data_IF_257339910886
#
_entry.id   IF_257339910886
#
_cell.length_a   1.000
_cell.length_b   1.000
_cell.length_c   1.000
_cell.angle_alpha   90.00
_cell.angle_beta   90.00
_cell.angle_gamma   90.00
#
_symmetry.space_group_name_H-M   'P 1'
#
loop_
_entity.id
_entity.type
_entity.pdbx_description
1 polymer ?
#
# COMPACT_ATOMS: atom_id res chain seq x y z
N UNK A 1 -3.55 -21.65 17.93
CA UNK A 1 -2.49 -20.66 17.71
C UNK A 1 -2.02 -20.39 15.97
N UNK A 2 -2.14 -21.85 15.10
CA UNK A 2 -1.68 -21.68 13.98
C UNK A 2 -2.91 -20.62 13.04
N UNK A 3 -3.89 -20.30 13.25
CA UNK A 3 -5.26 -19.39 12.98
C UNK A 3 -4.85 -18.15 12.58
N UNK A 4 -3.94 -17.88 13.29
CA UNK A 4 -3.70 -16.10 13.23
C UNK A 4 -2.30 -15.57 12.53
N UNK A 5 -1.38 -17.01 12.63
CA UNK A 5 -0.14 -16.21 11.64
C UNK A 5 -0.08 -15.71 10.14
N UNK A 6 -0.80 -16.51 9.72
CA UNK A 6 -1.15 -15.97 8.05
C UNK A 6 -1.95 -15.01 7.91
N UNK A 7 -2.57 -15.21 8.26
CA UNK A 7 -4.09 -13.60 8.08
C UNK A 7 -3.41 -12.34 8.36
N UNK A 8 -2.85 -11.69 9.15
CA UNK A 8 -1.90 -10.42 9.06
C UNK A 8 -1.01 -10.30 8.99
N UNK A 9 0.05 -11.15 8.63
CA UNK A 9 1.51 -10.52 7.98
C UNK A 9 1.07 -10.08 6.70
N UNK A 10 0.14 -10.48 5.83
CA UNK A 10 -0.08 -9.46 4.40
C UNK A 10 -1.32 -8.86 4.41
N UNK A 11 -1.29 -7.62 5.12
CA UNK A 11 -2.20 -6.20 4.93
C UNK A 11 -1.73 -6.28 3.44
N UNK A 12 -1.77 -5.85 2.26
CA UNK A 12 -1.38 -5.23 1.31
C UNK A 12 -1.83 -4.05 1.11
N UNK A 13 -2.25 -3.60 2.35
CA UNK A 13 -2.55 -2.15 2.65
C UNK A 13 -1.31 -0.65 3.45
N UNK A 14 0.05 -1.33 3.55
CA UNK A 14 1.09 -0.56 4.07
C UNK A 14 1.90 -0.33 3.44
N UNK A 15 2.31 -0.27 2.00
CA UNK A 15 3.12 0.18 1.32
C UNK A 15 3.17 1.15 1.02
N UNK A 16 1.84 1.62 0.56
CA UNK A 16 1.52 2.83 0.20
C UNK A 16 1.84 4.01 0.91
N UNK A 17 1.22 3.70 2.40
CA UNK A 17 1.75 5.33 3.01
C UNK A 17 3.12 5.25 3.11
N UNK A 18 4.25 4.31 3.34
CA UNK A 18 5.50 4.41 3.36
C UNK A 18 6.13 5.14 2.26
N UNK A 19 6.08 4.89 1.16
CA UNK A 19 6.57 5.01 0.08
C UNK A 19 5.77 6.86 -0.34
N UNK A 20 4.55 7.23 0.65
CA UNK A 20 4.60 8.37 0.58
C UNK A 20 5.74 9.95 1.22
N UNK A 21 6.38 10.12 0.73
CA UNK A 21 7.27 10.85 1.12
C UNK A 21 6.59 12.67 1.03
N UNK A 22 6.44 13.52 1.77
CA UNK A 22 5.94 14.33 1.57
C UNK A 22 6.03 15.52 1.23
N UNK A 23 7.70 15.80 1.14
CA UNK A 23 8.34 16.97 0.36
C UNK A 23 10.06 16.20 -0.03
N UNK A 24 10.50 15.21 -1.20
CA UNK A 24 11.59 15.48 -1.92
C UNK A 24 12.29 16.51 -1.97
N UNK A 25 13.78 16.65 -1.85
CA UNK A 25 14.29 17.60 -2.02
C UNK A 25 14.56 17.70 -3.94
N UNK A 26 14.26 18.72 -4.57
CA UNK A 26 13.92 19.21 -5.97
C UNK A 26 13.87 20.19 -6.35
N UNK A 27 14.26 20.73 -7.66
CA UNK A 27 13.85 21.51 -8.21
C UNK A 27 13.29 21.76 -9.65
N UNK A 28 12.70 22.38 -10.28
CA UNK A 28 12.09 23.02 -11.92
C UNK A 28 12.87 21.87 -12.62
N UNK A 29 12.74 21.27 -13.49
CA UNK A 29 13.98 20.90 -15.00
C UNK A 29 13.78 22.33 -15.90
N UNK A 30 15.10 22.59 -15.91
CA UNK A 30 15.49 23.71 -17.04
C UNK A 30 16.54 23.33 -18.15
N UNK A 31 15.97 22.30 -18.54
CA UNK A 31 17.10 22.11 -19.56
C UNK A 31 16.60 22.89 -21.04
N UNK A 32 15.79 23.89 -20.66
CA UNK A 32 15.43 24.81 -22.00
C UNK A 32 16.97 25.79 -22.02
N UNK A 33 17.32 26.12 -21.10
CA UNK A 33 18.60 26.33 -21.30
C UNK A 33 19.97 26.14 -21.80
N UNK A 34 19.99 24.87 -22.15
CA UNK A 34 20.97 24.05 -22.80
C UNK A 34 20.78 24.32 -24.02
N UNK A 35 19.70 24.91 -24.61
CA UNK A 35 19.53 25.18 -26.13
C UNK A 35 20.59 26.23 -26.38
N UNK A 36 20.64 26.99 -25.43
CA UNK A 36 21.58 28.63 -25.63
C UNK A 36 23.25 27.73 -25.26
N UNK A 37 23.40 26.87 -24.61
CA UNK A 37 24.55 26.83 -24.06
C UNK A 37 24.50 25.02 -23.26
N UNK A 38 24.82 24.32 -24.51
CA UNK A 38 24.83 22.83 -23.96
C UNK A 38 25.91 22.16 -23.02
N UNK A 39 26.92 23.03 -22.83
CA UNK A 39 27.86 22.69 -22.08
C UNK A 39 27.86 23.28 -20.75
N UNK A 40 26.61 23.09 -19.88
CA UNK A 40 26.90 24.35 -18.75
C UNK A 40 27.03 23.05 -17.59
N UNK A 41 27.43 23.13 -16.63
CA UNK A 41 27.33 22.75 -15.52
C UNK A 41 25.96 22.72 -14.96
N UNK A 42 26.02 21.67 -14.10
CA UNK A 42 24.25 21.60 -13.23
C UNK A 42 24.37 22.76 -12.23
N UNK A 43 25.05 23.01 -11.31
CA UNK A 43 25.29 24.31 -10.74
C UNK A 43 24.91 25.80 -10.95
N UNK A 44 25.59 25.49 -12.78
CA UNK A 44 25.68 27.23 -13.17
C UNK A 44 24.42 27.00 -13.73
N UNK A 45 23.86 26.16 -14.07
CA UNK A 45 22.46 26.15 -15.08
C UNK A 45 21.58 26.55 -13.97
N UNK A 46 21.06 25.73 -12.88
CA UNK A 46 20.53 25.93 -11.55
C UNK A 46 20.45 27.46 -11.17
N UNK A 47 21.48 27.69 -11.14
CA UNK A 47 22.26 29.29 -10.48
C UNK A 47 22.11 30.35 -11.78
N UNK A 48 21.58 30.11 -12.91
CA UNK A 48 20.72 30.89 -13.86
C UNK A 48 19.31 31.03 -14.36
N UNK A 49 19.12 30.05 -13.76
CA UNK A 49 17.39 29.12 -14.44
C UNK A 49 16.52 29.19 -12.93
N UNK A 50 17.33 29.19 -11.50
CA UNK A 50 16.50 28.63 -10.23
C UNK A 50 16.51 30.13 -9.34
N UNK A 51 15.56 30.53 -9.15
CA UNK A 51 15.43 31.68 -8.16
C UNK A 51 16.10 31.28 -6.65
N UNK A 52 16.30 31.94 -6.02
CA UNK A 52 17.11 31.91 -4.75
C UNK A 52 15.83 32.06 -3.43
N UNK A 53 15.67 31.34 -2.54
CA UNK A 53 14.75 31.65 -1.35
C UNK A 53 15.49 32.76 -0.55
N UNK A 54 14.91 33.12 0.32
CA UNK A 54 15.80 33.90 1.52
C UNK A 54 16.68 33.16 2.80
N UNK A 55 16.40 32.07 2.47
CA UNK A 55 17.55 30.86 3.05
C UNK A 55 19.16 31.29 2.27
N UNK A 56 19.00 31.30 1.07
CA UNK A 56 19.73 30.97 -0.25
C UNK A 56 19.53 30.09 -0.62
N UNK A 57 18.96 28.87 -0.91
CA UNK A 57 18.07 27.89 -1.50
C UNK A 57 18.19 28.05 -2.69
N UNK A 58 18.04 26.98 -3.72
CA UNK A 58 17.25 27.16 -4.76
C UNK A 58 15.50 27.16 -4.35
N UNK A 59 15.02 27.67 -5.39
CA UNK A 59 13.30 27.15 -4.76
C UNK A 59 12.91 25.99 -5.47
N UNK A 60 12.27 25.63 -4.46
CA UNK A 60 11.72 23.91 -4.97
C UNK A 60 10.07 23.97 -5.75
N UNK A 61 10.21 25.39 -6.19
CA UNK A 61 8.90 25.16 -6.63
C UNK A 61 8.63 26.65 -8.06
N UNK A 62 9.78 27.23 -7.98
CA UNK A 62 10.00 28.09 -8.70
C UNK A 62 11.17 28.11 -9.99
N UNK A 63 10.94 28.55 -11.41
CA UNK A 63 11.65 28.74 -11.99
C UNK A 63 11.63 29.94 -12.83
N UNK A 64 13.02 30.50 -13.60
CA UNK A 64 12.60 31.89 -13.90
C UNK A 64 12.31 31.92 -15.25
N UNK A 65 11.35 32.23 -15.86
CA UNK A 65 10.71 32.05 -17.42
C UNK A 65 11.22 31.93 -18.54
N UNK A 66 11.38 31.05 -19.61
CA UNK A 66 12.10 30.47 -20.29
C UNK A 66 12.40 31.54 -21.49
N UNK A 67 13.48 32.05 -21.99
CA UNK A 67 13.85 32.94 -22.79
C UNK A 67 14.84 32.71 -24.07
N UNK A 68 14.49 33.37 -25.15
CA UNK A 68 15.33 32.91 -26.41
C UNK A 68 16.17 34.06 -26.18
N UNK A 69 17.22 34.13 -25.36
CA UNK A 69 18.53 34.73 -25.33
C UNK A 69 19.54 33.84 -25.95
N UNK A 70 20.45 34.73 -25.82
CA UNK A 70 22.15 34.25 -26.28
C UNK A 70 22.78 33.85 -24.37
N UNK A 71 23.25 33.01 -24.37
CA UNK A 71 23.92 32.82 -23.32
C UNK A 71 24.75 34.12 -21.82
N UNK A 72 25.37 34.76 -22.63
CA UNK A 72 26.06 35.65 -23.05
C UNK A 72 25.24 36.61 -22.06
N UNK A 73 24.27 37.33 -22.77
CA UNK A 73 23.08 38.24 -22.47
C UNK A 73 22.74 37.41 -21.28
N UNK A 74 21.91 36.94 -21.26
CA UNK A 74 21.66 36.18 -19.81
C UNK A 74 22.30 36.22 -18.74
N UNK A 75 23.33 36.10 -18.57
CA UNK A 75 24.90 36.22 -17.90
C UNK A 75 24.88 37.76 -17.32
N UNK A 76 24.67 38.45 -18.45
CA UNK A 76 25.17 39.95 -18.08
C UNK A 76 23.73 40.84 -17.47
N UNK A 77 22.59 40.16 -17.96
CA UNK A 77 21.29 40.94 -17.44
C UNK A 77 20.56 40.40 -16.32
N UNK A 78 20.51 39.09 -16.28
CA UNK A 78 19.73 37.90 -15.58
C UNK A 78 18.92 37.99 -15.96
N UNK A 79 17.69 36.88 -15.70
CA UNK A 79 16.72 36.90 -15.64
C UNK A 79 15.76 37.06 -14.23
N UNK A 80 14.43 37.67 -14.16
CA UNK A 80 13.76 38.60 -13.35
C UNK A 80 12.26 38.26 -12.97
N UNK A 81 11.66 37.90 -14.05
CA UNK A 81 10.31 36.80 -13.88
C UNK A 81 10.46 35.93 -13.83
N UNK A 82 9.38 35.02 -12.58
CA UNK A 82 9.42 34.00 -12.55
C UNK A 82 8.08 33.03 -13.05
N UNK A 83 8.28 31.70 -12.57
CA UNK A 83 6.95 31.16 -13.59
C UNK A 83 6.75 29.93 -12.44
N UNK A 84 5.43 29.19 -12.16
CA UNK A 84 6.02 27.47 -11.81
C UNK A 84 6.52 27.09 -12.61
N UNK A 85 7.37 25.58 -12.10
CA UNK A 85 7.64 24.66 -13.01
C UNK A 85 7.08 24.21 -14.29
N UNK A 86 7.09 24.42 -16.06
CA UNK A 86 6.64 23.80 -16.73
C UNK A 86 7.15 22.76 -17.64
N UNK A 87 8.44 21.97 -17.20
CA UNK A 87 9.08 21.14 -18.21
C UNK A 87 9.32 20.02 -17.33
N UNK A 88 8.42 19.76 -16.09
CA UNK A 88 8.45 18.79 -15.51
C UNK A 88 9.64 19.26 -14.26
N UNK A 89 9.66 17.84 -13.64
CA UNK A 89 10.77 17.95 -11.74
C UNK A 89 12.00 17.19 -11.94
N UNK A 90 12.82 17.77 -11.31
CA UNK A 90 14.27 17.02 -11.06
C UNK A 90 14.38 16.97 -9.76
N UNK A 91 14.28 15.50 -9.43
CA UNK A 91 14.59 14.97 -7.90
C UNK A 91 15.77 14.72 -7.51
N UNK A 92 16.35 15.62 -6.59
CA UNK A 92 17.84 15.02 -5.76
C UNK A 92 17.57 14.40 -3.99
N UNK A 93 18.66 13.63 -4.04
CA UNK A 93 19.17 12.83 -2.54
C UNK A 93 17.79 12.28 -1.85
N UNK A 94 17.55 11.23 -3.02
CA UNK A 94 16.09 10.33 -2.75
C UNK A 94 16.92 9.06 -1.63
N UNK A 95 15.90 8.71 -0.54
CA UNK A 95 16.35 7.80 -0.20
C UNK A 95 16.06 6.44 -0.92
N UNK A 96 14.53 6.57 -1.60
CA UNK A 96 13.68 5.80 -2.26
C UNK A 96 14.28 5.62 -3.79
N UNK A 97 14.57 5.25 -4.58
CA UNK A 97 14.42 5.01 -6.18
C UNK A 97 13.09 5.61 -6.86
N UNK A 98 12.01 5.60 -6.28
CA UNK A 98 10.59 5.77 -7.12
C UNK A 98 9.78 5.76 -6.02
N UNK A 99 8.53 6.73 -5.82
CA UNK A 99 8.17 7.25 -4.88
C UNK A 99 6.43 7.57 -5.93
N UNK A 100 5.51 7.71 -5.07
CA UNK A 100 4.24 7.72 -5.10
C UNK A 100 4.37 9.31 -5.80
N UNK A 101 5.34 10.15 -4.80
CA UNK A 101 5.26 12.01 -5.25
C UNK A 101 5.77 12.00 -6.60
N UNK A 102 7.04 11.18 -6.74
CA UNK A 102 7.90 11.58 -7.92
C UNK A 102 7.12 11.06 -8.89
N UNK A 103 6.45 9.63 -8.76
CA UNK A 103 5.64 9.33 -10.14
C UNK A 103 4.97 9.99 -10.61
N UNK A 104 4.14 10.44 -9.63
CA UNK A 104 3.14 11.88 -10.10
C UNK A 104 2.94 13.15 -10.32
N UNK A 105 4.40 13.47 -10.19
CA UNK A 105 4.50 14.84 -9.48
C UNK A 105 3.79 15.98 -8.84
N UNK A 106 3.50 14.90 -7.22
CA UNK A 106 2.86 15.45 -6.17
C UNK A 106 3.18 16.56 -5.47
N UNK A 107 3.71 17.42 -6.08
CA UNK A 107 4.61 18.95 -5.46
C UNK A 107 3.88 19.91 -5.67
N UNK A 108 4.29 20.75 -4.61
CA UNK A 108 4.43 22.73 -5.38
C UNK A 108 2.59 22.36 -5.09
N UNK A 109 1.74 22.76 -6.61
CA UNK A 109 0.33 23.26 -6.76
C UNK A 109 -0.56 22.00 -6.75
N UNK A 110 0.52 20.58 -6.52
CA UNK A 110 0.28 19.36 -6.63
C UNK A 110 0.07 18.63 -5.20
N UNK A 111 0.58 19.35 -4.07
CA UNK A 111 1.02 18.87 -3.58
C UNK A 111 -0.53 18.22 -2.18
N UNK A 112 -1.81 18.61 -2.30
CA UNK A 112 -2.93 18.60 -1.82
C UNK A 112 -3.31 17.47 -2.43
N UNK A 113 -3.06 16.65 -3.40
CA UNK A 113 -3.73 15.53 -4.11
C UNK A 113 -2.97 14.48 -2.99
N UNK A 114 -1.90 14.39 -2.55
CA UNK A 114 -1.14 13.70 -1.91
C UNK A 114 -2.27 13.42 -0.28
N UNK A 115 -2.78 14.22 0.13
CA UNK A 115 -3.53 14.19 1.03
C UNK A 115 -5.23 13.79 0.63
N UNK A 116 -5.36 13.87 -0.89
CA UNK A 116 -6.66 13.18 -1.01
C UNK A 116 -6.34 11.74 -1.38
N UNK A 117 -4.77 11.30 -1.53
CA UNK A 117 -5.01 9.65 -1.54
C UNK A 117 -4.99 8.92 -0.31
N UNK A 118 -4.68 10.13 1.16
CA UNK A 118 -4.49 9.14 1.82
C UNK A 118 -6.68 9.50 2.21
N UNK A 119 -7.01 10.44 2.13
CA UNK A 119 -8.79 10.42 1.98
C UNK A 119 -9.06 9.55 1.73
N UNK A 120 -8.82 9.39 0.55
CA UNK A 120 -9.91 8.20 -0.21
C UNK A 120 -9.63 6.64 -0.20
N UNK A 121 -8.65 6.49 0.11
CA UNK A 121 -8.31 4.80 0.87
C UNK A 121 -8.92 4.71 2.03
N UNK A 122 -9.06 5.70 3.22
CA UNK A 122 -9.73 5.79 4.17
C UNK A 122 -11.19 5.54 4.37
N UNK A 123 -11.95 6.77 2.54
CA UNK A 123 -12.85 6.64 2.40
C UNK A 123 -13.43 4.78 1.40
N UNK A 124 -12.53 4.29 1.42
CA UNK A 124 -12.89 2.79 1.01
C UNK A 124 -13.17 2.33 1.86
N UNK A 125 -11.90 2.54 2.96
CA UNK A 125 -11.92 1.48 4.76
C UNK A 125 -13.21 1.63 4.95
N UNK A 126 -14.06 2.62 5.20
CA UNK A 126 -15.15 2.84 5.64
C UNK A 126 -16.49 2.55 4.88
N UNK A 127 -16.29 2.54 3.67
CA UNK A 127 -17.49 2.12 3.20
C UNK A 127 -17.16 0.13 3.14
N UNK A 128 -16.41 0.03 2.76
CA UNK A 128 -16.22 -1.32 2.42
C UNK A 128 -16.06 -2.16 3.81
N UNK A 129 -15.99 -1.58 5.11
CA UNK A 129 -16.22 -2.14 6.25
C UNK A 129 -18.10 -2.03 6.52
N UNK A 130 -18.65 -0.51 6.54
CA UNK A 130 -19.45 -1.18 6.76
C UNK A 130 -20.69 -2.03 5.19
N UNK A 131 -20.56 -2.22 4.26
CA UNK A 131 -20.89 -3.04 3.33
C UNK A 131 -20.94 -4.01 3.67
N UNK A 132 -19.02 -4.59 4.00
CA UNK A 132 -19.16 -6.25 4.25
C UNK A 132 -19.55 -7.24 5.98
N UNK A 133 -20.08 -5.98 6.16
CA UNK A 133 -20.46 -6.59 7.79
C UNK A 133 -22.09 -7.41 7.73
N UNK A 134 -23.10 -6.68 6.97
CA UNK A 134 -24.35 -7.38 7.04
C UNK A 134 -24.15 -8.71 5.90
N UNK A 135 -22.95 -8.43 4.79
CA UNK A 135 -22.92 -8.99 3.90
C UNK A 135 -21.84 -10.78 4.56
N UNK A 136 -21.45 -10.78 5.61
CA UNK A 136 -21.11 -12.05 6.68
C UNK A 136 -22.30 -12.29 6.99
N UNK A 137 -23.42 -11.90 7.10
CA UNK A 137 -24.55 -12.71 8.01
C UNK A 137 -25.46 -13.47 6.67
N UNK A 138 -25.57 -12.51 5.65
CA UNK A 138 -26.28 -12.85 4.60
C UNK A 138 -25.27 -13.93 3.76
N UNK A 139 -24.32 -14.02 3.54
CA UNK A 139 -23.97 -14.87 2.27
C UNK A 139 -22.67 -16.00 3.13
N UNK A 140 -22.17 -15.93 4.06
CA UNK A 140 -21.43 -16.76 5.25
C UNK A 140 -20.42 -16.07 5.29
N UNK A 141 -19.79 -15.72 6.01
CA UNK A 141 -18.56 -15.63 6.95
C UNK A 141 -16.87 -15.89 5.90
N UNK A 142 -17.17 -16.88 5.01
CA UNK A 142 -15.94 -17.00 4.42
C UNK A 142 -16.18 -16.61 2.99
N UNK A 143 -17.20 -16.73 2.51
CA UNK A 143 -17.27 -15.66 1.92
C UNK A 143 -17.13 -13.77 1.12
N UNK A 144 -17.62 -13.78 2.83
CA UNK A 144 -17.34 -12.47 3.29
C UNK A 144 -15.92 -11.91 3.78
N UNK A 145 -15.22 -13.03 4.27
CA UNK A 145 -13.57 -12.32 3.57
C UNK A 145 -13.08 -12.76 2.49
N UNK A 146 -13.48 -13.87 1.76
CA UNK A 146 -12.52 -14.34 0.55
C UNK A 146 -12.73 -13.34 -0.45
N UNK A 147 -13.72 -12.54 -1.05
CA UNK A 147 -14.34 -11.62 -1.45
C UNK A 147 -13.39 -10.58 -1.84
N UNK A 148 -13.58 -9.38 -0.38
CA UNK A 148 -12.50 -8.40 -0.13
C UNK A 148 -11.53 -8.83 -0.24
N UNK A 149 -10.91 -9.77 0.24
CA UNK A 149 -9.50 -10.32 -0.38
C UNK A 149 -8.73 -10.51 -1.21
N UNK A 150 -9.24 -10.78 -2.50
CA UNK A 150 -9.29 -11.01 -4.01
C UNK A 150 -9.57 -9.67 -4.38
N UNK A 151 -10.98 -8.81 -4.06
CA UNK A 151 -10.51 -7.49 -4.50
C UNK A 151 -9.65 -6.71 -4.17
N UNK A 152 -9.00 -6.80 -2.69
CA UNK A 152 -7.89 -6.38 -2.58
C UNK A 152 -6.97 -6.79 -3.33
N UNK A 153 -6.45 -7.85 -3.39
CA UNK A 153 -5.08 -8.21 -4.12
C UNK A 153 -5.22 -7.56 -5.63
N UNK A 154 -6.32 -7.57 -6.52
CA UNK A 154 -6.67 -7.22 -7.90
C UNK A 154 -6.60 -5.96 -8.09
N UNK A 155 -6.98 -4.93 -7.13
CA UNK A 155 -6.68 -3.77 -6.87
C UNK A 155 -5.34 -3.03 -6.23
N UNK A 156 -4.64 -3.95 -6.02
CA UNK A 156 -3.51 -3.59 -5.60
C UNK A 156 -2.62 -3.34 -6.51
N UNK A 157 -2.76 -4.85 -7.47
CA UNK A 157 -1.64 -4.93 -8.81
C UNK A 157 -1.99 -3.95 -9.27
N UNK A 158 -3.87 -3.57 -9.64
CA UNK A 158 -3.91 -2.32 -10.38
C UNK A 158 -3.23 -0.71 -10.06
N UNK A 159 -3.09 -0.47 -8.95
CA UNK A 159 -2.43 0.51 -8.26
C UNK A 159 -0.96 0.61 -8.98
N UNK A 160 -0.27 -0.75 -8.65
CA UNK A 160 1.09 -0.71 -9.03
C UNK A 160 1.63 -0.35 -10.27
N UNK A 161 0.06 -0.37 -11.31
CA UNK A 161 0.32 -0.87 -12.71
C UNK A 161 -0.40 0.57 -13.23
N UNK A 162 -0.81 1.90 -12.38
CA UNK A 162 -1.26 2.73 -12.95
C UNK A 162 -0.44 3.91 -13.75
N UNK A 163 -0.54 4.24 -14.84
CA UNK A 163 0.36 5.29 -15.45
C UNK A 163 -0.42 6.76 -15.16
N UNK A 164 -2.07 6.80 -14.38
CA UNK A 164 -1.92 8.13 -14.32
C UNK A 164 -2.90 8.55 -12.85
N UNK A 165 -2.55 9.73 -12.12
CA UNK A 165 -2.86 9.80 -11.07
C UNK A 165 -4.37 9.31 -10.70
N UNK A 166 -5.05 9.88 -10.95
CA UNK A 166 -6.91 9.86 -11.42
C UNK A 166 -7.06 7.88 -11.10
N UNK A 167 -6.55 7.63 -12.10
CA UNK A 167 -6.99 6.07 -11.92
C UNK A 167 -6.42 5.26 -10.95
N UNK A 168 -5.27 5.87 -10.47
CA UNK A 168 -4.62 5.70 -9.05
C UNK A 168 -5.62 6.01 -7.66
N UNK A 169 -6.23 7.08 -7.90
CA UNK A 169 -7.14 7.33 -6.73
C UNK A 169 -8.33 6.78 -7.01
N UNK A 170 -9.29 6.22 -8.01
CA UNK A 170 -9.74 5.09 -7.54
C UNK A 170 -9.57 4.03 -7.81
N UNK A 171 -8.39 3.27 -8.13
CA UNK A 171 -8.22 1.92 -7.79
C UNK A 171 -7.70 1.82 -6.19
N UNK A 172 -6.99 2.76 -5.44
CA UNK A 172 -6.90 3.32 -4.20
C UNK A 172 -8.22 3.36 -3.31
N UNK A 173 -9.16 3.91 -3.83
CA UNK A 173 -10.45 3.20 -3.03
C UNK A 173 -11.08 2.31 -2.84
N UNK A 174 -10.91 1.34 -3.92
CA UNK A 174 -11.23 -0.13 -4.14
C UNK A 174 -10.45 -0.75 -3.23
N UNK A 175 -9.11 -0.64 -3.57
CA UNK A 175 -7.76 -1.08 -2.69
C UNK A 175 -8.51 -0.77 -0.94
N UNK A 176 -8.49 0.41 -0.56
CA UNK A 176 -9.19 0.46 0.82
C UNK A 176 -10.25 -0.02 0.96
N UNK A 177 -11.53 -0.04 0.34
CA UNK A 177 -13.24 -1.00 0.01
C UNK A 177 -13.08 -2.25 0.43
N UNK A 178 -11.89 -3.15 -0.21
CA UNK A 178 -11.24 -4.54 -0.07
C UNK A 178 -10.83 -4.54 1.08
N UNK A 179 -9.96 -4.07 1.50
CA UNK A 179 -9.26 -3.79 3.04
C UNK A 179 -10.39 -3.82 4.25
N UNK A 180 -10.75 -2.88 4.34
CA UNK A 180 -12.20 -3.13 5.27
C UNK A 180 -13.31 -3.91 5.68
N UNK A 181 -13.28 -4.64 4.23
CA UNK A 181 -13.97 -5.59 4.24
C UNK A 181 -13.79 -6.98 4.71
N UNK A 182 -12.19 -7.08 4.14
CA UNK A 182 -11.23 -8.02 4.84
C UNK A 182 -10.83 -8.10 6.38
N UNK A 183 -10.38 -6.88 6.66
CA UNK A 183 -9.95 -7.09 7.97
C UNK A 183 -11.10 -6.76 9.16
N UNK A 184 -12.79 -6.02 8.85
CA UNK A 184 -13.56 -6.70 9.91
C UNK A 184 -13.78 -8.29 9.57
N UNK A 185 -14.12 -8.68 8.48
CA UNK A 185 -14.36 -9.78 8.85
C UNK A 185 -13.33 -11.02 9.32
N UNK A 186 -11.95 -11.18 9.13
CA UNK A 186 -10.72 -11.60 9.14
C UNK A 186 -10.85 -11.78 11.00
N UNK A 187 -10.97 -10.17 11.65
CA UNK A 187 -10.80 -10.31 12.78
C UNK A 187 -11.98 -11.02 13.64
N UNK A 188 -13.14 -11.43 12.72
CA UNK A 188 -14.40 -11.66 13.50
C UNK A 188 -14.05 -13.09 13.40
N UNK A 189 -13.44 -13.78 12.10
CA UNK A 189 -13.46 -15.30 11.82
C UNK A 189 -12.21 -15.68 12.83
N UNK A 190 -10.98 -14.25 13.04
CA UNK A 190 -10.16 -15.24 13.87
C UNK A 190 -11.32 -15.44 15.67
N UNK A 191 -11.49 -14.26 16.02
CA UNK A 191 -12.09 -14.70 17.25
C UNK A 191 -13.43 -15.73 17.47
N UNK A 192 -14.29 -15.64 16.56
CA UNK A 192 -15.14 -17.16 16.74
C UNK A 192 -14.00 -18.39 16.94
N UNK A 193 -13.00 -18.31 16.69
CA UNK A 193 -12.04 -19.65 16.78
C UNK A 193 -11.87 -19.59 18.68
N UNK A 194 -11.77 -18.59 18.83
CA UNK A 194 -11.02 -18.01 20.66
C UNK A 194 -12.83 -18.22 21.45
N UNK A 195 -12.68 -18.97 22.16
CA UNK A 195 -14.07 -19.40 22.70
C UNK A 195 -14.38 -17.56 23.51
N UNK A 196 -15.66 -17.42 23.71
CA UNK A 196 -16.19 -16.05 24.37
C UNK A 196 -15.49 -15.61 25.63
N UNK A 197 -14.82 -16.14 26.50
CA UNK A 197 -13.85 -15.57 27.69
C UNK A 197 -12.79 -15.48 26.76
N UNK A 198 -11.80 -15.86 25.97
CA UNK A 198 -10.59 -15.22 25.41
C UNK A 198 -10.74 -14.36 24.30
N UNK A 199 -11.92 -14.44 23.94
CA UNK A 199 -11.88 -13.05 22.43
C UNK A 199 -11.09 -11.78 22.90
N UNK A 200 -11.24 -11.25 23.80
CA UNK A 200 -10.24 -9.64 23.87
C UNK A 200 -8.93 -10.30 23.58
N UNK A 201 -8.31 -11.23 24.11
CA UNK A 201 -6.74 -11.66 24.31
C UNK A 201 -6.82 -12.22 22.97
N UNK A 202 -7.52 -12.60 22.07
CA UNK A 202 -7.31 -13.36 20.61
C UNK A 202 -7.32 -11.66 19.65
N UNK A 203 -7.99 -11.07 19.78
CA UNK A 203 -7.97 -9.89 19.04
C UNK A 203 -6.48 -8.95 19.32
N UNK A 204 -6.17 -8.85 20.61
CA UNK A 204 -4.70 -8.10 20.90
C UNK A 204 -3.81 -8.82 20.72
N UNK A 205 -3.82 -10.24 20.32
CA UNK A 205 -2.42 -11.19 19.80
C UNK A 205 -2.92 -11.13 18.62
N UNK A 206 -3.97 -10.97 17.85
CA UNK A 206 -3.94 -10.41 16.17
C UNK A 206 -3.22 -8.91 15.66
N UNK A 207 -3.66 -8.02 16.52
CA UNK A 207 -3.00 -6.97 16.55
C UNK A 207 -1.30 -6.89 16.69
N UNK A 208 -1.16 -7.31 17.52
CA UNK A 208 0.64 -7.68 17.61
C UNK A 208 1.07 -8.54 16.48
N UNK A 209 0.68 -9.21 16.01
CA UNK A 209 1.07 -9.75 14.93
C UNK A 209 0.85 -9.01 13.51
N UNK A 210 0.28 -8.30 13.71
CA UNK A 210 -0.24 -6.95 12.89
C UNK A 210 1.20 -6.18 12.23
N UNK A 211 1.38 -5.63 13.90
CA UNK A 211 2.46 -4.57 13.99
C UNK A 211 4.09 -5.24 13.43
N UNK A 212 3.97 -6.35 14.30
CA UNK A 212 5.59 -7.00 13.53
C UNK A 212 5.52 -7.11 12.16
N UNK A 213 4.35 -7.67 11.84
CA UNK A 213 4.25 -7.75 10.17
C UNK A 213 3.99 -6.51 9.44
N UNK A 214 4.20 -5.71 10.15
CA UNK A 214 4.14 -3.87 9.33
C UNK A 214 5.74 -3.41 9.39
N UNK A 215 6.18 -4.01 10.71
CA UNK A 215 7.81 -3.32 10.46
C UNK A 215 8.58 -4.58 9.67
N UNK A 216 8.62 -5.57 9.85
CA UNK A 216 9.18 -6.88 8.17
C UNK A 216 8.75 -5.89 7.37
N UNK A 217 8.28 -5.69 6.89
CA UNK A 217 7.17 -5.25 5.79
C UNK A 217 8.40 -3.68 5.17
N UNK A 218 8.35 -2.72 6.22
CA UNK A 218 9.27 -1.72 6.19
C UNK A 218 10.59 -2.02 6.43
N UNK A 219 11.08 -3.08 6.99
CA UNK A 219 12.58 -3.63 6.24
C UNK A 219 12.44 -3.93 4.42
N UNK A 220 11.47 -4.65 4.42
CA UNK A 220 11.82 -4.72 2.83
C UNK A 220 11.28 -4.05 1.83
N UNK A 221 10.39 -2.78 2.45
CA UNK A 221 10.56 -1.95 1.57
C UNK A 221 11.74 -0.69 1.33
N UNK A 222 12.56 -0.74 2.85
CA UNK A 222 14.19 -0.24 2.55
C UNK A 222 14.86 -0.97 1.59
N UNK A 223 14.82 -2.16 1.65
CA UNK A 223 15.13 -2.87 0.85
C UNK A 223 14.64 -2.78 -1.22
N UNK A 224 13.77 -2.47 -1.15
CA UNK A 224 13.33 -3.00 -2.81
C UNK A 224 13.38 -1.61 -3.04
N UNK A 225 12.92 -0.07 -2.14
CA UNK A 225 12.82 0.79 -2.97
C UNK A 225 11.97 1.46 -3.74
N UNK A 226 11.17 0.84 -4.37
CA UNK A 226 10.97 1.01 -5.43
C UNK A 226 8.82 0.59 -5.15
N UNK A 227 7.82 1.71 -5.27
CA UNK A 227 7.25 1.43 -4.64
C UNK A 227 6.15 0.84 -5.47
N UNK A 228 6.12 0.60 -6.47
CA UNK A 228 5.08 -0.60 -7.68
C UNK A 228 5.69 -1.80 -7.11
N UNK A 229 7.20 -1.99 -7.65
CA UNK A 229 8.05 -3.27 -7.15
C UNK A 229 7.03 -3.70 -5.92
N UNK A 230 7.21 -2.52 -4.61
CA UNK A 230 6.58 -2.89 -3.27
C UNK A 230 4.78 -3.55 -3.50
N UNK A 231 4.29 -3.13 -4.36
CA UNK A 231 2.81 -3.06 -4.19
C UNK A 231 2.98 -4.60 -5.03
N UNK A 232 3.72 -5.07 -5.99
CA UNK A 232 3.12 -6.40 -6.53
C UNK A 232 4.29 -7.42 -5.95
N UNK A 233 4.44 -7.21 -4.98
CA UNK A 233 5.36 -8.37 -4.11
C UNK A 233 4.45 -8.51 -2.77
N UNK A 234 3.91 -7.40 -2.54
CA UNK A 234 2.66 -7.60 -1.40
C UNK A 234 1.50 -7.49 -2.00
N UNK A 235 1.21 -7.91 -3.10
CA UNK A 235 -0.04 -8.29 -3.44
C UNK A 235 -0.42 -9.61 -3.79
N UNK A 236 0.47 -10.12 -3.66
CA UNK A 236 0.50 -12.09 -3.87
C UNK A 236 -0.30 -12.52 -2.16
N UNK A 237 -1.65 -12.66 -2.38
CA UNK A 237 -2.28 -13.57 -1.40
C UNK A 237 -2.21 -14.70 -1.01
N UNK A 238 -1.72 -14.48 0.07
CA UNK A 238 -0.85 -16.05 1.63
C UNK A 238 -2.58 -15.88 1.96
N UNK A 239 -3.66 -16.40 1.40
CA UNK A 239 -4.79 -17.27 2.04
C UNK A 239 -5.05 -19.09 1.85
N UNK A 240 -4.49 -19.12 2.78
CA UNK A 240 -4.11 -20.69 3.54
C UNK A 240 -5.73 -20.97 3.51
N UNK A 241 -5.78 -22.11 2.77
CA UNK A 241 -7.21 -22.51 2.73
C UNK A 241 -7.85 -22.84 3.41
N UNK A 242 -8.84 -22.79 4.38
CA UNK A 242 -10.02 -23.33 5.28
C UNK A 242 -10.10 -24.41 5.42
N UNK A 243 -9.67 -25.29 6.61
CA UNK A 243 -10.05 -26.93 6.45
C UNK A 243 -11.52 -27.41 6.56
N UNK A 244 -12.56 -25.92 7.13
CA UNK A 244 -14.17 -26.25 6.91
C UNK A 244 -14.82 -26.04 5.60
N UNK A 245 -13.93 -25.11 4.68
CA UNK A 245 -14.36 -25.25 3.21
C UNK A 245 -14.06 -26.02 2.30
N UNK A 246 -13.07 -26.56 2.67
CA UNK A 246 -12.40 -28.24 2.21
C UNK A 246 -13.30 -28.86 2.45
N UNK A 247 -13.68 -29.26 3.62
CA UNK A 247 -14.82 -29.88 3.88
C UNK A 247 -16.89 -29.82 3.25
N UNK A 248 -16.47 -28.31 3.08
CA UNK A 248 -17.75 -27.79 2.41
C UNK A 248 -17.95 -28.14 1.04
N UNK A 249 -16.89 -27.93 0.52
CA UNK A 249 -16.64 -28.80 -1.02
C UNK A 249 -16.47 -30.00 -1.37
N UNK A 250 -16.73 -30.86 -0.55
CA UNK A 250 -16.23 -32.07 -0.55
C UNK A 250 -14.82 -32.83 -0.56
N UNK A 251 -13.84 -31.97 -0.49
CA UNK A 251 -12.75 -31.94 -0.28
C UNK A 251 -12.20 -32.29 0.52
N UNK A 252 -12.54 -33.80 1.96
CA UNK A 252 -12.47 -34.26 3.06
C UNK A 252 -10.94 -34.68 3.17
N UNK A 253 -9.96 -34.66 2.41
CA UNK A 253 -8.86 -35.49 2.61
C UNK A 253 -7.68 -34.04 3.01
N UNK A 254 -7.99 -33.07 1.89
CA UNK A 254 -6.94 -32.19 1.96
C UNK A 254 -7.50 -31.49 3.61
N UNK A 255 -8.94 -31.13 3.97
CA UNK A 255 -9.33 -30.73 5.14
C UNK A 255 -8.91 -31.47 6.14
N UNK A 256 -8.48 -32.75 6.10
CA UNK A 256 -8.15 -33.86 6.78
C UNK A 256 -6.48 -33.19 7.01
N UNK A 257 -5.74 -33.63 6.15
CA UNK A 257 -4.50 -32.75 6.30
C UNK A 257 -4.11 -32.00 7.20
N UNK A 258 -5.60 -30.82 6.46
CA UNK A 258 -4.74 -29.59 7.20
C UNK A 258 -5.32 -29.34 8.84
N UNK A 259 -6.08 -30.13 9.32
CA UNK A 259 -6.78 -30.53 10.38
C UNK A 259 -5.20 -31.38 11.43
N UNK A 260 -5.05 -32.69 10.99
CA UNK A 260 -3.96 -33.12 11.51
C UNK A 260 -2.69 -32.42 11.77
N UNK A 261 -2.01 -31.38 10.15
CA UNK A 261 -1.33 -30.53 10.37
C UNK A 261 -1.87 -29.56 11.66
N UNK A 262 -2.40 -28.77 11.72
CA UNK A 262 -2.23 -28.24 12.60
C UNK A 262 -2.72 -28.80 14.21
N UNK A 263 -3.10 -29.78 14.11
CA UNK A 263 -3.09 -30.85 15.68
C UNK A 263 -2.31 -30.96 16.51
N UNK A 264 -0.98 -31.68 15.37
CA UNK A 264 0.03 -31.86 15.49
C UNK A 264 1.17 -30.65 16.03
N UNK A 265 0.99 -29.59 15.88
CA UNK A 265 1.61 -28.04 16.07
C UNK A 265 0.64 -27.83 17.26
N UNK A 266 -0.31 -27.76 17.57
CA UNK A 266 -1.35 -27.55 18.72
C UNK A 266 -1.23 -28.99 20.07
N UNK A 267 -0.30 -29.48 19.83
CA UNK A 267 0.18 -30.58 20.50
C UNK A 267 -1.05 -31.46 20.73
N UNK A 268 -2.04 -31.20 20.67
CA UNK A 268 -3.52 -32.24 20.83
C UNK A 268 -4.00 -33.09 19.98
N UNK A 269 -3.96 -34.30 20.22
CA UNK A 269 -4.18 -35.80 19.66
C UNK A 269 -6.01 -35.78 19.06
N UNK A 270 -5.57 -35.55 17.75
CA UNK A 270 -7.26 -35.95 16.79
C UNK A 270 -7.95 -37.04 17.22
N UNK A 271 -9.08 -37.11 17.78
CA UNK A 271 -10.05 -38.54 17.73
C UNK A 271 -10.12 -38.86 16.78
N UNK A 272 -10.25 -40.31 16.41
CA UNK A 272 -10.38 -40.85 15.27
C UNK A 272 -11.93 -40.94 14.87
N UNK A 273 -12.69 -40.36 15.85
CA UNK A 273 -14.05 -40.26 15.63
C UNK A 273 -14.21 -38.58 14.65
N UNK A 274 -13.54 -37.70 14.69
CA UNK A 274 -13.39 -36.33 13.69
C UNK A 274 -12.73 -36.54 12.64
N UNK A 275 -12.42 -37.94 12.59
CA UNK A 275 -11.66 -38.00 11.03
C UNK A 275 -12.88 -39.04 10.23
N UNK A 276 -13.77 -39.78 10.80
CA UNK A 276 -14.83 -40.38 10.37
C UNK A 276 -16.12 -39.65 9.70
N UNK A 277 -16.29 -38.85 10.63
CA UNK A 277 -17.46 -37.96 10.76
C UNK A 277 -17.56 -36.77 10.55
N UNK A 278 -17.69 -35.93 9.31
CA UNK A 278 -16.54 -34.46 9.74
C UNK A 278 -17.87 -33.53 9.86
N UNK A 279 -19.14 -34.63 9.81
CA UNK A 279 -20.50 -33.38 10.27
C UNK A 279 -20.20 -32.90 11.87
N UNK A 280 -19.54 -34.07 12.63
CA UNK A 280 -19.69 -33.50 14.08
C UNK A 280 -18.48 -32.70 14.65
N UNK A 281 -17.24 -32.76 14.05
CA UNK A 281 -15.98 -31.87 13.65
C UNK A 281 -16.69 -30.40 14.43
N UNK A 282 -17.85 -29.90 13.84
CA UNK A 282 -18.24 -28.23 13.99
C UNK A 282 -18.81 -28.19 15.26
N UNK A 283 -19.09 -28.89 15.96
CA UNK A 283 -19.60 -28.86 17.12
C UNK A 283 -18.14 -28.81 18.85
N UNK A 284 -17.12 -28.99 18.38
CA UNK A 284 -16.03 -29.01 19.62
C UNK A 284 -15.66 -26.98 19.74
N UNK A 285 -16.69 -26.91 20.75
CA UNK A 285 -15.79 -25.61 21.29
C UNK A 285 -14.61 -26.09 21.65
N UNK A 286 -13.50 -25.52 21.27
CA UNK A 286 -12.34 -25.47 21.96
C UNK A 286 -12.14 -24.41 23.13
#
# INVERSE_FOLDING_TARGET
MFFFFPCYLAGPVSPIFVFIQSDPDRHCNTDWILSAAPNLTSEEQLNLTVPREEDGTFSKCEMFVPVNWDIDTIREYGLNETTGCQDGWVYGNMLYKATIVTDFDLVCGQASLVEVIQAMFMAGVLVGSLMFGPFAESFGRKRATQIPAVLLSVFTVTTALCPNVYLYLVSLFLVGFGAGGYRVNSIILSTEWIGMSKRSWGACVSQLFSAIGECVLAGMIYGIRNWRLAQLITAVPFIPESARWLLSRGRKEEAKQLIVKAAAINKHPVSEFLLLSPKHAVLLRY
#
